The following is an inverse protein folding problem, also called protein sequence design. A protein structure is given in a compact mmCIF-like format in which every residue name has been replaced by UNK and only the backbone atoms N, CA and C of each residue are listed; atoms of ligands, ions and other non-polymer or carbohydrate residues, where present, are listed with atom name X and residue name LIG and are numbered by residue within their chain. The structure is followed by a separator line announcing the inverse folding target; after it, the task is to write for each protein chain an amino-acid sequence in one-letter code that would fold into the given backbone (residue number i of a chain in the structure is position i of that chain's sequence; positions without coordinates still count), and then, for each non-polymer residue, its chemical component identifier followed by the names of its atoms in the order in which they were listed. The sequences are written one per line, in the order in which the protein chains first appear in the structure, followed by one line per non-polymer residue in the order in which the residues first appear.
data_IF_922691687985
#
_entry.id   IF_922691687985
#
_cell.length_a   1.000
_cell.length_b   1.000
_cell.length_c   1.000
_cell.angle_alpha   90.00
_cell.angle_beta   90.00
_cell.angle_gamma   90.00
#
_symmetry.space_group_name_H-M   'P 1'
#
loop_
_entity.id
_entity.type
_entity.pdbx_description
1 polymer ?
#
# COMPACT_ATOMS: atom_id res chain seq x y z
N UNK A 1 -44.90 -0.02 15.07
CA UNK A 1 -43.59 -0.76 15.85
C UNK A 1 -42.73 0.29 15.61
N UNK A 2 -41.89 1.12 16.26
CA UNK A 2 -41.22 2.02 16.10
C UNK A 2 -39.97 1.91 16.23
N UNK A 3 -38.79 1.20 15.06
CA UNK A 3 -37.37 0.54 15.54
C UNK A 3 -37.12 1.65 16.47
N UNK A 4 -36.39 1.93 17.56
CA UNK A 4 -35.73 2.64 18.13
C UNK A 4 -33.86 2.36 17.69
N UNK A 5 -33.36 3.76 17.51
CA UNK A 5 -32.16 4.05 16.81
C UNK A 5 -31.05 3.00 18.00
N UNK A 6 -30.48 2.43 17.53
CA UNK A 6 -29.27 1.76 18.99
C UNK A 6 -28.55 3.10 19.16
N UNK A 7 -27.65 2.91 20.73
CA UNK A 7 -27.14 3.74 21.09
C UNK A 7 -26.49 4.17 20.49
N UNK A 8 -25.94 5.54 20.16
CA UNK A 8 -24.51 5.71 19.71
C UNK A 8 -23.08 5.75 20.99
N UNK A 9 -22.65 5.00 20.48
CA UNK A 9 -21.62 4.47 21.97
C UNK A 9 -20.34 5.87 21.47
N UNK A 10 -20.78 7.07 22.70
CA UNK A 10 -20.41 8.26 23.61
C UNK A 10 -18.80 8.07 23.57
N UNK A 11 -18.19 7.96 22.58
CA UNK A 11 -16.60 8.10 22.60
C UNK A 11 -16.50 9.03 23.87
N UNK A 12 -15.28 8.51 24.71
CA UNK A 12 -14.61 8.79 25.55
C UNK A 12 -13.91 10.17 25.87
N UNK A 13 -13.42 10.63 26.47
CA UNK A 13 -12.35 12.15 26.18
C UNK A 13 -11.01 11.59 25.78
N UNK A 14 -10.66 10.21 26.13
CA UNK A 14 -9.41 9.55 26.01
C UNK A 14 -9.09 9.11 24.48
N UNK A 15 -10.56 8.63 24.03
CA UNK A 15 -10.55 8.37 22.37
C UNK A 15 -10.58 9.23 21.62
N UNK A 16 -11.03 9.78 22.08
CA UNK A 16 -11.20 11.77 20.68
C UNK A 16 -9.78 12.71 21.30
N UNK A 17 -8.58 12.09 22.04
CA UNK A 17 -6.98 12.74 21.89
C UNK A 17 -6.15 11.74 21.37
N UNK A 18 -6.73 10.64 21.49
CA UNK A 18 -5.89 9.36 20.66
C UNK A 18 -6.31 9.77 19.53
N UNK A 19 -7.28 9.49 18.65
CA UNK A 19 -7.94 9.81 17.68
C UNK A 19 -7.44 11.16 17.26
N UNK A 20 -7.13 12.55 17.06
CA UNK A 20 -6.95 13.55 17.41
C UNK A 20 -5.69 13.64 16.85
N UNK A 21 -4.34 12.54 17.62
CA UNK A 21 -3.25 12.39 17.38
C UNK A 21 -3.18 12.01 16.15
N UNK A 22 -4.06 10.20 15.64
CA UNK A 22 -3.81 9.99 14.11
C UNK A 22 -4.07 11.20 13.35
N UNK A 23 -5.85 11.61 13.06
CA UNK A 23 -6.05 12.58 12.46
C UNK A 23 -4.71 13.62 12.09
N UNK A 24 -4.44 14.16 13.26
CA UNK A 24 -3.41 15.23 12.89
C UNK A 24 -1.95 14.62 12.20
N UNK A 25 -1.67 13.53 12.37
CA UNK A 25 -0.28 12.94 11.45
C UNK A 25 -0.85 12.58 10.02
N UNK A 26 -2.17 11.88 9.54
CA UNK A 26 -2.86 11.87 8.47
C UNK A 26 -2.63 13.14 7.81
N UNK A 27 -3.19 14.06 8.27
CA UNK A 27 -3.27 15.88 7.93
C UNK A 27 -1.60 16.51 7.47
N UNK A 28 -0.80 16.31 8.59
CA UNK A 28 0.32 16.63 8.14
C UNK A 28 1.39 16.03 7.30
N UNK A 29 0.87 14.56 7.03
CA UNK A 29 1.95 14.05 5.57
C UNK A 29 1.16 14.52 4.72
N UNK A 30 0.19 14.95 4.15
CA UNK A 30 -0.62 16.10 2.95
C UNK A 30 0.44 17.38 2.73
N UNK A 31 1.24 17.45 3.72
CA UNK A 31 2.06 18.70 3.64
C UNK A 31 3.62 18.79 3.73
N UNK A 32 4.08 17.82 4.19
CA UNK A 32 5.49 17.73 4.33
C UNK A 32 6.08 16.14 4.65
N UNK A 33 6.58 16.37 4.91
CA UNK A 33 7.56 14.51 4.94
C UNK A 33 7.53 14.01 6.54
N UNK A 34 7.45 12.98 6.55
CA UNK A 34 7.32 12.15 7.85
C UNK A 34 8.85 12.35 8.65
N UNK A 35 9.85 12.71 8.02
CA UNK A 35 11.17 12.91 8.42
C UNK A 35 11.25 14.26 9.45
N UNK A 36 10.08 14.98 8.48
CA UNK A 36 10.19 16.88 9.34
C UNK A 36 9.38 16.60 10.01
N UNK A 37 8.81 15.77 10.52
CA UNK A 37 7.38 15.75 11.73
C UNK A 37 8.31 15.50 13.15
N UNK A 38 7.71 16.35 13.40
CA UNK A 38 8.05 16.04 15.59
C UNK A 38 6.94 15.85 16.36
N UNK A 39 7.33 15.15 17.43
CA UNK A 39 6.05 15.05 18.45
C UNK A 39 5.58 16.48 18.74
N UNK A 40 6.01 17.57 18.82
CA UNK A 40 5.80 18.78 19.05
C UNK A 40 4.43 19.31 17.90
N UNK A 41 5.24 19.26 16.99
CA UNK A 41 4.33 19.41 15.56
C UNK A 41 2.82 19.45 15.62
N UNK A 42 2.80 17.64 15.72
CA UNK A 42 2.01 16.22 15.88
C UNK A 42 0.59 17.35 17.23
N UNK A 43 1.61 16.87 18.57
CA UNK A 43 0.60 17.74 19.41
C UNK A 43 -0.02 19.37 19.45
N UNK A 44 0.63 20.25 18.30
CA UNK A 44 0.45 21.19 18.28
C UNK A 44 -1.08 21.55 17.18
N UNK A 45 -1.00 20.16 16.35
CA UNK A 45 -1.93 20.22 15.47
C UNK A 45 -3.14 19.56 16.05
N UNK A 46 -2.62 18.52 16.53
CA UNK A 46 -3.57 17.36 18.12
C UNK A 46 -4.45 18.70 18.63
N UNK A 47 -4.49 19.65 19.01
CA UNK A 47 -4.76 20.63 20.15
C UNK A 47 -4.61 19.77 21.33
N UNK A 48 -3.12 18.88 21.61
CA UNK A 48 -3.03 18.14 22.95
C UNK A 48 -1.44 18.88 23.17
N UNK A 49 -1.45 18.66 25.08
CA UNK A 49 -0.36 18.44 25.32
C UNK A 49 0.91 17.68 24.95
N UNK A 50 2.07 18.33 24.73
CA UNK A 50 2.96 16.96 25.01
C UNK A 50 3.13 15.83 25.31
N UNK A 51 2.78 16.05 26.69
CA UNK A 51 2.69 15.11 27.57
C UNK A 51 1.23 14.28 27.59
N UNK A 52 0.15 14.65 26.94
CA UNK A 52 -1.09 13.78 26.25
C UNK A 52 -0.39 13.02 24.84
N UNK A 53 0.04 13.45 24.52
CA UNK A 53 0.80 12.68 23.30
C UNK A 53 1.45 11.32 23.77
N UNK A 54 2.20 11.68 24.95
CA UNK A 54 2.96 10.11 25.04
C UNK A 54 2.72 9.37 26.38
N UNK A 55 1.04 10.13 26.72
CA UNK A 55 0.12 9.05 27.13
C UNK A 55 -0.43 8.23 26.39
N UNK A 56 -0.80 8.53 25.14
CA UNK A 56 -1.48 7.35 24.04
C UNK A 56 -0.25 6.61 23.11
N UNK A 57 1.30 7.26 22.61
CA UNK A 57 1.66 6.78 22.36
C UNK A 57 3.30 7.06 22.38
N UNK A 58 4.62 6.26 22.36
CA UNK A 58 5.74 6.11 22.69
C UNK A 58 6.55 7.24 21.71
N UNK A 59 5.92 6.91 20.41
CA UNK A 59 6.61 7.80 19.35
C UNK A 59 5.76 8.14 18.43
N UNK A 60 6.06 9.15 16.81
CA UNK A 60 5.44 9.13 15.90
C UNK A 60 5.24 8.16 15.41
N UNK A 61 6.35 7.22 14.92
CA UNK A 61 6.64 5.73 14.70
C UNK A 61 5.19 4.89 14.98
N UNK A 62 5.03 5.22 16.35
CA UNK A 62 3.92 4.23 16.86
C UNK A 62 2.45 4.72 16.58
N UNK A 63 2.09 5.89 16.31
CA UNK A 63 1.27 6.78 15.50
C UNK A 63 1.41 6.35 14.28
N UNK A 64 2.38 6.14 13.06
CA UNK A 64 2.23 5.64 11.97
C UNK A 64 2.06 4.11 11.96
N UNK A 65 2.77 3.00 12.99
CA UNK A 65 2.06 2.03 12.57
C UNK A 65 0.42 1.66 12.61
N UNK A 66 -0.12 2.54 13.57
CA UNK A 66 -1.59 2.35 13.82
C UNK A 66 -2.36 2.73 12.77
N UNK A 67 -1.55 4.07 12.07
CA UNK A 67 -1.60 4.15 10.93
C UNK A 67 -2.05 3.09 9.44
N UNK A 68 -0.78 2.69 9.69
CA UNK A 68 -0.61 1.12 8.66
C UNK A 68 -1.45 -0.05 9.28
N UNK A 69 -1.47 -0.10 10.24
CA UNK A 69 -2.72 -1.45 10.71
C UNK A 69 -4.60 -1.16 10.36
N UNK A 70 -4.62 0.06 10.50
CA UNK A 70 -6.02 0.59 10.37
C UNK A 70 -5.83 0.34 8.68
N UNK A 71 -4.72 0.58 7.89
CA UNK A 71 -4.57 -0.05 6.64
C UNK A 71 -4.72 -1.68 6.16
N UNK A 72 -5.95 -2.01 6.75
CA UNK A 72 -6.59 -3.55 6.26
C UNK A 72 -7.10 -3.34 5.80
N UNK A 73 -7.99 -2.53 5.55
CA UNK A 73 -8.75 -1.90 4.52
C UNK A 73 -7.96 -1.94 2.80
N UNK A 74 -7.02 -1.27 3.01
CA UNK A 74 -5.77 -1.17 2.10
C UNK A 74 -5.24 -2.54 1.37
N UNK A 75 -5.60 -3.79 2.33
CA UNK A 75 -5.16 -4.97 2.47
C UNK A 75 -6.27 -5.29 1.53
N UNK A 76 -7.04 -5.30 2.03
CA UNK A 76 -8.54 -5.76 1.64
C UNK A 76 -9.06 -4.77 -0.37
N UNK A 77 -8.49 -3.83 -0.27
CA UNK A 77 -8.77 -2.55 -1.77
C UNK A 77 -7.99 -3.42 -2.53
N UNK A 78 -6.63 -4.09 -1.91
CA UNK A 78 -5.45 -4.41 -3.02
C UNK A 78 -5.99 -6.21 -2.97
N UNK A 79 -6.55 -6.76 -2.34
CA UNK A 79 -6.34 -8.39 -2.81
C UNK A 79 -7.89 -8.73 -3.22
N UNK A 80 -8.73 -7.50 -3.25
CA UNK A 80 -9.98 -7.42 -3.96
C UNK A 80 -9.52 -7.31 -5.21
N UNK A 81 -8.89 -6.42 -5.66
CA UNK A 81 -7.93 -5.77 -6.89
C UNK A 81 -6.75 -7.58 -7.52
N UNK A 82 -6.83 -8.16 -6.53
CA UNK A 82 -6.00 -9.54 -6.94
C UNK A 82 -7.18 -10.38 -6.89
N UNK A 83 -8.56 -10.70 -7.72
CA UNK A 83 -9.39 -11.52 -7.77
C UNK A 83 -8.53 -12.63 -8.73
N UNK A 84 -9.15 -13.82 -9.09
CA UNK A 84 -9.01 -14.24 -9.85
C UNK A 84 -9.04 -13.78 -11.37
N UNK A 85 -8.61 -14.58 -12.52
CA UNK A 85 -8.79 -13.76 -13.79
C UNK A 85 -10.42 -14.85 -13.88
N UNK A 86 -11.00 -13.62 -14.56
CA UNK A 86 -12.41 -13.92 -14.78
C UNK A 86 -12.22 -14.69 -16.00
N UNK A 87 -13.74 -15.76 -16.41
CA UNK A 87 -13.62 -16.47 -17.54
C UNK A 87 -13.47 -15.17 -18.85
N UNK A 88 -13.02 -15.56 -20.22
CA UNK A 88 -12.84 -15.09 -21.23
C UNK A 88 -11.74 -13.59 -20.68
N UNK A 89 -11.36 -12.87 -19.53
CA UNK A 89 -10.34 -11.79 -19.16
C UNK A 89 -8.83 -12.75 -19.53
N UNK A 90 -8.25 -11.82 -20.98
CA UNK A 90 -6.91 -12.21 -21.34
C UNK A 90 -5.73 -11.74 -20.07
N UNK A 91 -5.09 -12.82 -20.45
CA UNK A 91 -3.49 -12.71 -19.38
C UNK A 91 -3.03 -10.62 -19.27
N UNK A 92 -3.26 -10.05 -20.44
CA UNK A 92 -2.77 -8.46 -21.11
C UNK A 92 -3.93 -8.04 -19.79
N UNK A 93 -5.55 -8.40 -19.93
CA UNK A 93 -6.54 -8.00 -19.70
C UNK A 93 -6.26 -8.01 -17.96
N UNK A 94 -6.19 -9.14 -17.38
CA UNK A 94 -5.31 -9.32 -16.10
C UNK A 94 -4.22 -8.41 -15.62
N UNK A 95 -3.14 -8.30 -16.18
CA UNK A 95 -2.10 -7.68 -15.80
C UNK A 95 -2.09 -6.61 -15.72
N UNK A 96 -3.56 -5.62 -16.19
CA UNK A 96 -3.56 -4.34 -16.50
C UNK A 96 -4.45 -3.84 -15.57
N UNK A 97 -5.19 -4.49 -14.92
CA UNK A 97 -5.78 -4.53 -14.02
C UNK A 97 -5.64 -4.80 -12.31
N UNK A 98 -4.61 -5.53 -12.51
CA UNK A 98 -3.46 -6.15 -11.40
C UNK A 98 -2.96 -4.83 -11.07
N UNK A 99 -2.10 -4.47 -12.23
CA UNK A 99 -1.14 -3.24 -12.11
C UNK A 99 -2.10 -1.91 -11.77
N UNK A 100 -3.00 -1.35 -12.61
CA UNK A 100 -4.14 -0.56 -12.43
C UNK A 100 -4.81 -0.55 -11.21
N UNK A 101 -5.19 -1.03 -10.47
CA UNK A 101 -5.71 -1.45 -9.03
C UNK A 101 -4.53 -1.03 -8.03
N UNK A 102 -3.10 -1.53 -8.22
CA UNK A 102 -2.25 -1.07 -7.43
C UNK A 102 -1.83 0.40 -7.21
N UNK A 103 -2.21 0.97 -8.40
CA UNK A 103 -1.60 2.15 -8.81
C UNK A 103 -2.77 3.12 -8.62
N UNK A 104 -4.11 2.89 -8.01
CA UNK A 104 -5.19 3.18 -7.74
C UNK A 104 -5.36 3.19 -5.94
N UNK A 105 -4.67 2.60 -5.38
CA UNK A 105 -4.51 2.47 -3.96
C UNK A 105 -3.38 3.00 -3.65
N UNK A 106 -1.99 3.16 -4.39
CA UNK A 106 -0.85 3.93 -4.15
C UNK A 106 -1.30 5.52 -4.05
N UNK A 107 -2.36 5.76 -5.42
CA UNK A 107 -3.02 7.21 -5.42
C UNK A 107 -3.35 7.49 -4.37
N UNK A 108 -4.03 7.20 -3.42
CA UNK A 108 -5.72 7.00 -2.40
C UNK A 108 -4.66 7.17 -1.18
N UNK A 109 -3.13 6.74 -0.74
CA UNK A 109 -2.67 6.32 0.56
C UNK A 109 -1.19 7.16 0.13
N UNK A 110 -0.77 7.43 -0.71
CA UNK A 110 0.63 8.22 -1.39
C UNK A 110 1.53 8.59 -0.21
N UNK A 111 0.57 9.57 0.51
CA UNK A 111 1.84 9.69 1.79
C UNK A 111 1.92 9.48 2.75
N UNK A 112 1.46 8.33 3.17
CA UNK A 112 1.26 7.24 4.52
C UNK A 112 2.27 6.39 3.45
N UNK A 113 1.99 5.72 2.49
CA UNK A 113 3.21 4.70 1.67
C UNK A 113 4.48 5.35 1.84
N UNK A 114 4.61 6.74 1.91
CA UNK A 114 5.81 7.42 1.28
C UNK A 114 6.68 7.53 3.02
N UNK A 115 6.02 7.70 4.19
CA UNK A 115 6.36 7.75 5.06
C UNK A 115 6.54 6.43 5.76
N UNK A 116 5.79 5.58 5.15
CA UNK A 116 6.23 3.93 5.95
C UNK A 116 7.47 3.57 4.98
N UNK A 117 7.62 3.89 3.77
CA UNK A 117 9.27 3.52 3.37
C UNK A 117 10.21 4.19 4.26
N UNK A 118 9.71 5.78 4.21
CA UNK A 118 11.15 5.98 4.71
C UNK A 118 11.46 5.49 6.17
N UNK A 119 10.00 5.47 7.36
CA UNK A 119 10.54 5.10 8.26
C UNK A 119 10.28 3.73 8.65
N UNK A 120 10.83 2.56 7.35
CA UNK A 120 11.21 1.29 7.70
C UNK A 120 12.51 0.83 7.39
N UNK A 121 13.46 2.17 7.49
CA UNK A 121 15.10 2.84 7.62
C UNK A 121 15.16 2.64 8.62
N UNK A 122 14.39 3.21 9.53
CA UNK A 122 14.70 3.66 11.14
C UNK A 122 13.97 3.13 12.25
N UNK A 123 13.08 2.36 11.98
CA UNK A 123 12.36 1.80 12.45
C UNK A 123 11.75 0.44 12.85
N UNK A 124 12.41 -0.52 13.21
CA UNK A 124 11.95 -1.97 13.24
C UNK A 124 10.48 -2.70 12.81
N UNK A 125 9.37 -1.82 13.82
CA UNK A 125 8.20 -2.28 13.81
C UNK A 125 7.17 -1.95 12.67
N UNK A 126 7.93 -0.70 11.93
CA UNK A 126 7.24 -0.59 10.75
C UNK A 126 8.11 -1.66 9.64
N UNK A 127 9.15 -1.40 9.61
CA UNK A 127 9.86 -2.63 8.69
C UNK A 127 9.03 -3.72 8.52
N UNK A 128 9.05 -4.19 10.00
CA UNK A 128 8.49 -5.67 10.28
C UNK A 128 6.74 -5.97 9.44
N UNK A 129 5.78 -4.60 9.96
CA UNK A 129 4.36 -4.37 9.26
C UNK A 129 4.66 -4.40 7.77
N UNK A 130 5.44 -3.65 7.10
CA UNK A 130 5.65 -3.60 5.50
C UNK A 130 5.88 -5.23 5.11
N UNK A 131 7.06 -5.38 5.87
CA UNK A 131 7.70 -6.93 5.20
C UNK A 131 6.65 -7.91 5.32
N UNK A 132 5.60 -7.87 6.15
CA UNK A 132 4.58 -8.79 6.54
C UNK A 132 3.31 -8.86 5.56
N UNK A 133 3.31 -7.27 5.74
CA UNK A 133 2.02 -6.95 4.49
C UNK A 133 2.38 -7.39 2.62
N UNK A 134 4.12 -7.05 2.33
CA UNK A 134 4.61 -7.59 1.19
C UNK A 134 4.83 -9.15 1.03
N UNK A 135 5.23 -9.42 2.05
CA UNK A 135 4.88 -11.29 1.31
C UNK A 135 3.41 -11.69 1.40
N UNK A 136 2.45 -10.79 2.48
CA UNK A 136 1.35 -11.80 2.04
C UNK A 136 0.56 -11.36 0.81
N UNK A 137 0.80 -9.84 0.47
CA UNK A 137 0.46 -10.22 -1.32
C UNK A 137 1.28 -10.99 -2.25
N UNK A 138 2.47 -11.16 -1.81
CA UNK A 138 3.08 -11.63 -2.86
C UNK A 138 3.00 -13.41 -2.69
N UNK A 139 2.53 -13.72 -1.26
CA UNK A 139 2.13 -15.16 -1.48
C UNK A 139 0.31 -15.46 -2.46
N UNK A 140 -0.42 -14.33 -1.81
CA UNK A 140 -1.34 -14.45 -2.95
C UNK A 140 -1.35 -14.29 -4.15
N UNK A 141 -0.63 -13.86 -4.83
CA UNK A 141 -0.37 -13.50 -5.98
C UNK A 141 0.19 -14.98 -6.63
N UNK A 142 1.15 -15.75 -6.11
CA UNK A 142 1.90 -16.46 -6.33
C UNK A 142 0.46 -18.18 -6.53
N UNK A 143 -0.20 -17.81 -5.43
CA UNK A 143 -1.32 -18.84 -5.42
C UNK A 143 -2.57 -18.44 -6.77
N UNK A 144 -3.02 -17.18 -6.81
CA UNK A 144 -3.55 -17.07 -8.02
C UNK A 144 -2.78 -17.53 -9.72
N UNK A 145 -1.63 -17.12 -9.78
CA UNK A 145 -1.08 -17.54 -10.92
C UNK A 145 -0.67 -19.35 -10.60
N UNK A 146 0.10 -19.79 -9.50
CA UNK A 146 -0.27 -21.16 -9.86
C UNK A 146 -1.56 -21.80 -9.92
N UNK A 147 -2.80 -21.32 -9.69
CA UNK A 147 -4.29 -21.43 -10.10
C UNK A 147 -4.70 -21.43 -11.62
N UNK A 148 -3.99 -20.56 -12.49
CA UNK A 148 -3.82 -20.43 -13.80
C UNK A 148 -3.47 -20.89 -14.45
N UNK A 149 -4.67 -21.81 -15.75
CA UNK A 149 -3.82 -22.94 -16.59
C UNK A 149 -3.38 -22.70 -17.65
N UNK A 150 -3.37 -21.39 -17.58
CA UNK A 150 -2.34 -20.15 -19.21
C UNK A 150 -1.22 -19.61 -18.48
N UNK A 151 -0.83 -19.78 -17.52
CA UNK A 151 0.37 -19.28 -16.70
C UNK A 151 1.16 -20.00 -17.21
N UNK A 152 2.65 -19.14 -17.55
CA UNK A 152 3.93 -19.81 -17.93
C UNK A 152 5.04 -18.88 -17.56
N UNK A 153 5.35 -18.55 -16.15
CA UNK A 153 6.46 -18.25 -15.83
C UNK A 153 7.68 -18.33 -16.23
N UNK A 154 8.44 -17.40 -16.62
CA UNK A 154 9.90 -17.44 -17.32
C UNK A 154 10.86 -17.96 -15.88
N UNK A 155 10.28 -18.14 -14.37
CA UNK A 155 10.63 -18.97 -13.59
C UNK A 155 10.53 -19.91 -12.74
N UNK A 156 11.10 -21.02 -12.34
CA UNK A 156 10.75 -21.66 -11.68
C UNK A 156 10.70 -21.51 -10.28
N UNK A 157 11.62 -20.79 -9.87
CA UNK A 157 11.04 -19.78 -8.45
C UNK A 157 10.12 -18.70 -8.10
N UNK A 158 8.92 -19.17 -8.58
CA UNK A 158 7.71 -18.40 -8.76
C UNK A 158 7.78 -17.15 -7.27
N UNK A 159 7.90 -17.65 -6.48
CA UNK A 159 7.93 -16.89 -5.27
C UNK A 159 8.61 -15.35 -5.64
N UNK A 160 10.13 -15.92 -6.14
CA UNK A 160 11.04 -14.67 -6.20
C UNK A 160 10.83 -13.80 -7.25
N UNK A 161 10.27 -14.16 -8.61
CA UNK A 161 10.06 -13.72 -9.68
C UNK A 161 8.79 -12.85 -9.02
N UNK A 162 7.74 -13.25 -8.48
CA UNK A 162 6.26 -12.57 -8.03
C UNK A 162 6.83 -11.03 -7.40
N UNK A 163 8.27 -11.49 -6.22
CA UNK A 163 8.70 -10.77 -5.42
C UNK A 163 9.39 -9.52 -6.19
N UNK A 164 9.94 -9.64 -7.35
CA UNK A 164 10.86 -8.95 -8.20
C UNK A 164 9.71 -7.98 -8.55
N UNK A 165 9.00 -8.38 -9.34
CA UNK A 165 7.78 -7.76 -10.12
C UNK A 165 6.85 -6.86 -9.24
N UNK A 166 6.80 -7.31 -8.26
CA UNK A 166 5.81 -6.49 -7.01
C UNK A 166 6.60 -5.08 -6.11
N UNK A 167 8.17 -5.36 -6.22
CA UNK A 167 9.36 -4.54 -5.61
C UNK A 167 9.50 -3.38 -6.99
N UNK A 168 9.71 -4.02 -8.45
CA UNK A 168 9.89 -2.87 -9.53
C UNK A 168 8.37 -2.06 -9.77
N UNK A 169 7.02 -2.81 -9.52
CA UNK A 169 6.11 -2.32 -9.21
C UNK A 169 6.14 -0.89 -8.04
N UNK A 170 6.41 -1.29 -7.20
CA UNK A 170 6.25 -0.25 -5.99
C UNK A 170 7.18 1.05 -6.27
N UNK A 171 8.20 0.60 -6.69
CA UNK A 171 9.13 1.63 -6.80
C UNK A 171 8.75 2.58 -8.29
N UNK A 172 7.89 2.01 -9.40
CA UNK A 172 6.95 2.57 -10.29
C UNK A 172 6.02 3.48 -9.09
N UNK A 173 5.35 3.17 -8.77
CA UNK A 173 4.23 3.91 -8.10
C UNK A 173 4.72 4.57 -6.74
N UNK A 174 5.50 4.59 -5.94
CA UNK A 174 6.18 5.59 -5.71
C UNK A 174 7.17 6.75 -6.72
N UNK A 175 7.04 6.76 -7.44
CA UNK A 175 7.54 7.72 -8.45
C UNK A 175 9.61 7.70 -8.30
N UNK A 176 9.71 6.98 -7.96
CA UNK A 176 11.47 6.74 -7.15
C UNK A 176 11.92 6.69 -8.69
N UNK A 177 12.88 7.75 -8.67
CA UNK A 177 13.12 8.80 -9.45
C UNK A 177 14.75 7.86 -10.54
N UNK A 178 14.79 7.11 -9.33
CA UNK A 178 16.22 6.09 -9.88
C UNK A 178 15.62 4.93 -11.46
N UNK A 179 14.06 4.52 -11.15
CA UNK A 179 13.04 3.66 -11.50
C UNK A 179 12.78 4.65 -12.84
N UNK A 180 11.88 5.44 -12.64
CA UNK A 180 11.18 6.79 -13.52
C UNK A 180 11.90 7.06 -14.25
N UNK A 181 13.01 7.61 -14.12
CA UNK A 181 13.69 8.74 -14.34
C UNK A 181 13.59 10.26 -14.38
N UNK A 182 14.73 10.90 -14.07
CA UNK A 182 14.49 12.42 -13.40
C UNK A 182 13.67 12.94 -15.37
N UNK A 183 12.49 13.41 -14.69
CA UNK A 183 11.55 14.71 -15.84
C UNK A 183 10.87 13.68 -16.84
N UNK A 184 10.63 12.48 -16.79
CA UNK A 184 10.51 11.11 -17.47
C UNK A 184 8.89 11.21 -16.82
N UNK A 185 7.71 10.63 -17.76
CA UNK A 185 6.43 10.44 -17.40
C UNK A 185 6.29 9.02 -16.59
N UNK A 186 5.96 9.10 -15.85
CA UNK A 186 5.27 8.16 -14.91
C UNK A 186 4.43 7.07 -15.99
N UNK A 187 4.07 7.58 -16.20
CA UNK A 187 2.66 6.65 -17.26
C UNK A 187 3.51 5.49 -18.42
N UNK A 188 4.54 5.91 -18.32
CA UNK A 188 5.68 5.37 -19.41
C UNK A 188 6.44 3.89 -18.77
N UNK A 189 6.93 3.96 -17.21
CA UNK A 189 6.86 3.05 -16.40
C UNK A 189 5.79 2.28 -15.81
N UNK A 190 4.89 2.88 -15.67
CA UNK A 190 3.47 1.69 -15.57
C UNK A 190 3.71 1.23 -16.78
N UNK A 191 3.41 1.63 -17.63
CA UNK A 191 3.03 0.66 -19.42
C UNK A 191 4.66 -0.50 -19.14
N UNK A 192 5.09 -0.18 -18.84
CA UNK A 192 6.36 -1.34 -19.03
C UNK A 192 6.31 -2.52 -17.82
N UNK A 193 5.92 -1.94 -16.55
CA UNK A 193 5.56 -2.47 -15.75
C UNK A 193 4.25 -3.37 -15.64
N UNK A 194 3.40 -3.19 -16.52
CA UNK A 194 2.01 -3.79 -16.93
C UNK A 194 2.87 -5.16 -17.99
N UNK A 195 3.81 -5.14 -18.95
CA UNK A 195 4.18 -5.82 -19.91
C UNK A 195 5.02 -6.69 -19.03
N UNK A 196 5.99 -6.51 -18.18
CA UNK A 196 6.81 -7.10 -17.15
C UNK A 196 5.99 -8.45 -16.30
N UNK A 197 5.26 -7.80 -15.94
CA UNK A 197 4.12 -8.58 -15.23
C UNK A 197 3.48 -10.00 -16.44
N UNK A 198 2.93 -9.38 -17.56
CA UNK A 198 2.45 -10.19 -18.47
C UNK A 198 3.84 -10.94 -18.97
N UNK A 199 4.82 -10.81 -19.64
CA UNK A 199 5.85 -11.47 -19.88
C UNK A 199 6.14 -12.30 -18.52
N UNK A 200 6.32 -11.95 -17.78
CA UNK A 200 6.77 -12.93 -16.23
C UNK A 200 5.82 -13.75 -16.02
N UNK A 201 5.19 -13.73 -16.16
CA UNK A 201 3.97 -14.65 -15.35
C UNK A 201 3.31 -15.32 -17.20
N UNK A 202 3.07 -14.86 -18.22
CA UNK A 202 2.31 -15.93 -19.87
C UNK A 202 3.20 -15.76 -20.63
N UNK A 203 4.32 -14.95 -20.41
CA UNK A 203 5.64 -15.55 -21.95
C UNK A 203 4.70 -14.45 -22.53
N UNK A 204 4.05 -13.31 -22.42
CA UNK A 204 3.80 -12.90 -24.04
C UNK A 204 2.90 -13.12 -24.45
N UNK A 205 2.16 -14.54 -24.35
CA UNK A 205 1.05 -15.24 -24.84
C UNK A 205 -0.07 -14.52 -26.25
N UNK A 206 -0.69 -13.25 -26.10
CA UNK A 206 -1.25 -12.14 -26.61
C UNK A 206 -0.69 -11.69 -26.96
N UNK A 207 0.76 -10.92 -27.30
CA UNK A 207 1.57 -10.59 -28.27
C UNK A 207 1.52 -10.80 -29.93
N UNK A 208 1.44 -11.74 -30.46
CA UNK A 208 1.36 -12.93 -31.53
C UNK A 208 0.29 -12.62 -32.24
N UNK A 209 -0.84 -12.11 -32.10
CA UNK A 209 -2.20 -12.05 -32.64
C UNK A 209 -2.40 -10.52 -33.01
N UNK A 210 -1.80 -9.33 -32.62
CA UNK A 210 -2.21 -8.23 -33.20
C UNK A 210 -0.18 -8.18 -34.60
#
# INVERSE_FOLDING_TARGET
MTAQPAPEVRRSRGDRQRDAIITAVRELLQERSFADLSVSTISERAGVARSGFYFYFDSKYAVLAVILADASELLDMLTHGFAPREPGETPTAFAKRMVGNAAAVYATNDPILRACAVARNTDAQIREMMDDFADGVIDKIVGLVAQDAEARPISDDLPALVRTLAATTTMTLTHDSAFVGRGQDPARAVEMVERLWLYGLWGGADVRDE
#
